data_IF_024943388323
#
_entry.id   IF_024943388323
#
_cell.length_a   1.000
_cell.length_b   1.000
_cell.length_c   1.000
_cell.angle_alpha   90.00
_cell.angle_beta   90.00
_cell.angle_gamma   90.00
#
_symmetry.space_group_name_H-M   'P 1'
#
loop_
_entity.id
_entity.type
_entity.pdbx_description
1 polymer ?
#
# COMPACT_ATOMS: atom_id res chain seq x y z
N UNK A 1 -0.74 -6.26 -28.12
CA UNK A 1 -1.37 -6.42 -26.32
C UNK A 1 -1.15 -6.10 -25.37
N UNK A 2 0.34 -5.79 -25.31
CA UNK A 2 1.03 -4.95 -24.21
C UNK A 2 0.35 -3.80 -24.47
N UNK A 3 0.76 -2.72 -25.51
CA UNK A 3 0.36 -1.46 -25.22
C UNK A 3 -0.99 -1.17 -24.85
N UNK A 4 -1.97 -1.60 -24.91
CA UNK A 4 -3.33 -1.67 -24.30
C UNK A 4 -3.83 -1.69 -23.02
N UNK A 5 -2.97 -2.92 -22.36
CA UNK A 5 -2.89 -3.12 -20.94
C UNK A 5 -1.66 -1.47 -20.51
N UNK A 6 -0.98 -1.20 -20.51
CA UNK A 6 -0.02 -0.23 -19.97
C UNK A 6 -1.13 0.96 -20.09
N UNK A 7 -1.56 1.53 -21.34
CA UNK A 7 -2.60 2.63 -21.33
C UNK A 7 -3.84 2.43 -20.20
N UNK A 8 -4.45 1.07 -20.19
CA UNK A 8 -5.70 0.79 -19.50
C UNK A 8 -4.96 0.66 -17.93
N UNK A 9 -4.03 0.58 -17.76
CA UNK A 9 -3.55 0.67 -16.01
C UNK A 9 -2.53 1.91 -15.83
N UNK A 10 -2.19 2.71 -16.89
CA UNK A 10 -2.06 3.96 -17.04
C UNK A 10 -3.09 4.73 -16.65
N UNK A 11 -4.39 4.80 -17.30
CA UNK A 11 -5.16 5.41 -16.97
C UNK A 11 -6.17 5.31 -15.76
N UNK A 12 -6.34 3.62 -15.39
CA UNK A 12 -7.07 3.54 -13.86
C UNK A 12 -6.13 3.82 -12.94
N UNK A 13 -4.77 3.40 -12.82
CA UNK A 13 -3.55 4.07 -11.75
C UNK A 13 -3.53 5.24 -11.80
N UNK A 14 -3.63 6.24 -12.32
CA UNK A 14 -3.41 7.71 -12.74
C UNK A 14 -5.46 8.33 -11.76
N UNK A 15 -5.78 7.86 -12.40
CA UNK A 15 -7.23 8.52 -11.97
C UNK A 15 -7.74 7.71 -10.68
N UNK A 16 -7.50 6.42 -9.82
CA UNK A 16 -7.70 5.80 -8.81
C UNK A 16 -6.69 6.52 -7.82
N UNK A 17 -5.49 6.06 -8.17
CA UNK A 17 -4.57 6.28 -6.78
C UNK A 17 -5.00 8.27 -6.57
N UNK A 18 -4.89 9.14 -7.63
CA UNK A 18 -5.19 10.14 -7.36
C UNK A 18 -6.02 11.28 -6.53
N UNK A 19 -7.03 9.87 -7.26
CA UNK A 19 -8.59 10.40 -5.65
C UNK A 19 -8.09 9.79 -4.35
N UNK A 20 -7.03 8.80 -4.35
CA UNK A 20 -6.94 8.47 -2.67
C UNK A 20 -5.85 9.39 -2.58
N UNK A 21 -5.17 10.05 -3.37
CA UNK A 21 -3.84 10.99 -2.48
C UNK A 21 -4.48 11.91 -2.27
N UNK A 22 -5.83 12.71 -3.12
CA UNK A 22 -7.07 13.97 -3.09
C UNK A 22 -7.54 13.44 -1.31
N UNK A 23 -8.03 12.11 -1.31
CA UNK A 23 -9.03 12.11 -0.44
C UNK A 23 -8.23 11.95 0.73
N UNK A 24 -7.00 11.51 0.76
CA UNK A 24 -6.26 11.51 2.22
C UNK A 24 -5.44 12.46 2.61
N UNK A 25 -4.91 12.98 1.27
CA UNK A 25 -4.43 14.60 1.44
C UNK A 25 -5.09 15.49 2.10
N UNK A 26 -6.56 16.03 1.87
CA UNK A 26 -7.65 16.96 1.70
C UNK A 26 -8.86 16.84 2.40
N UNK A 27 -9.52 15.47 2.19
CA UNK A 27 -11.01 15.29 2.84
C UNK A 27 -10.82 14.43 4.04
N UNK A 28 -9.93 13.82 4.36
CA UNK A 28 -10.05 13.04 5.89
C UNK A 28 -9.34 13.90 7.31
N UNK A 29 -9.84 13.32 7.72
CA UNK A 29 -9.01 13.77 9.05
C UNK A 29 -7.36 12.78 9.04
N UNK A 30 -6.34 14.05 9.76
CA UNK A 30 -5.33 13.22 9.78
C UNK A 30 -4.91 12.34 10.71
N UNK A 31 -4.91 11.40 10.43
CA UNK A 31 -5.15 9.42 10.78
C UNK A 31 -3.43 9.66 11.06
N UNK A 32 -3.16 8.39 11.62
CA UNK A 32 -1.83 8.03 11.12
C UNK A 32 -2.11 6.97 10.04
N UNK A 33 -3.32 5.72 9.67
CA UNK A 33 -3.53 5.02 9.05
C UNK A 33 -3.52 5.67 7.79
N UNK A 34 -4.14 7.14 7.93
CA UNK A 34 -4.11 8.07 6.32
C UNK A 34 -2.95 8.28 5.89
N UNK A 35 -1.71 8.51 6.99
CA UNK A 35 -0.20 8.64 5.96
C UNK A 35 0.51 7.43 5.48
N UNK A 36 -0.24 6.14 6.11
CA UNK A 36 -0.01 5.08 5.30
C UNK A 36 -0.49 5.04 3.72
N UNK A 37 -1.52 5.33 3.75
CA UNK A 37 -2.61 5.02 2.66
C UNK A 37 -1.90 5.85 1.38
N UNK A 38 -1.85 7.54 2.13
CA UNK A 38 -1.36 8.34 1.33
C UNK A 38 0.01 8.11 0.81
N UNK A 39 0.83 7.39 1.23
CA UNK A 39 2.35 7.00 0.52
C UNK A 39 2.20 5.74 -0.08
N UNK A 40 1.50 4.79 0.30
CA UNK A 40 1.01 3.24 -1.12
C UNK A 40 0.75 4.13 -2.30
N UNK A 41 -0.24 5.09 -1.89
CA UNK A 41 -1.02 5.85 -3.34
C UNK A 41 0.03 6.59 -4.19
N UNK A 42 0.83 7.70 -3.14
CA UNK A 42 2.35 8.20 -3.84
C UNK A 42 3.16 6.98 -4.65
N UNK A 43 3.25 5.98 -4.02
CA UNK A 43 4.45 4.42 -4.33
C UNK A 43 3.49 4.45 -5.81
N UNK A 44 1.76 4.02 -5.54
CA UNK A 44 1.22 3.35 -6.67
C UNK A 44 1.03 4.11 -7.96
N UNK A 45 0.97 5.35 -7.26
CA UNK A 45 0.73 6.72 -8.70
C UNK A 45 2.01 6.77 -9.41
N UNK A 46 3.56 6.55 -8.81
CA UNK A 46 4.12 7.15 -9.26
C UNK A 46 4.81 5.55 -10.31
N UNK A 47 4.18 4.38 -10.04
CA UNK A 47 5.03 3.17 -11.10
C UNK A 47 3.78 3.30 -11.90
N UNK A 48 2.18 3.70 -11.91
CA UNK A 48 1.77 3.77 -12.99
C UNK A 48 1.83 5.00 -13.93
N UNK A 49 2.50 6.14 -13.76
CA UNK A 49 3.00 7.26 -14.19
C UNK A 49 3.96 6.99 -14.95
N UNK A 50 4.78 5.46 -14.85
CA UNK A 50 6.13 5.30 -15.16
C UNK A 50 5.50 4.36 -16.70
N UNK A 51 4.64 3.78 -16.85
CA UNK A 51 3.95 3.29 -17.73
C UNK A 51 4.13 3.80 -19.02
N UNK A 52 3.84 5.48 -19.70
CA UNK A 52 4.08 5.89 -20.54
C UNK A 52 5.96 5.88 -20.93
N UNK A 53 6.64 5.86 -20.41
CA UNK A 53 7.73 5.54 -20.48
C UNK A 53 8.20 4.31 -21.04
N UNK A 54 7.67 3.21 -20.42
CA UNK A 54 7.61 2.32 -21.93
C UNK A 54 7.17 1.96 -23.04
N UNK A 55 6.02 2.79 -23.28
CA UNK A 55 5.35 3.34 -24.63
C UNK A 55 7.06 3.58 -25.14
N UNK A 56 6.87 4.94 -24.62
CA UNK A 56 7.59 6.02 -25.43
C UNK A 56 9.30 5.22 -25.56
N UNK A 57 9.66 4.07 -24.72
CA UNK A 57 11.17 3.40 -25.03
C UNK A 57 10.66 2.53 -26.60
N UNK A 58 9.21 1.82 -26.83
CA UNK A 58 8.94 0.87 -27.93
C UNK A 58 9.06 1.95 -29.20
N UNK A 59 8.48 3.18 -28.97
CA UNK A 59 8.15 4.18 -29.62
C UNK A 59 9.51 4.92 -30.63
N UNK A 60 10.78 4.89 -29.74
CA UNK A 60 12.05 5.28 -30.02
C UNK A 60 12.83 4.24 -30.91
N UNK A 61 12.09 3.18 -30.71
CA UNK A 61 13.23 2.24 -30.74
C UNK A 61 12.36 1.94 -32.42
N UNK A 62 11.37 1.86 -32.39
CA UNK A 62 11.05 1.34 -33.92
C UNK A 62 11.50 2.49 -34.96
N UNK A 63 11.78 3.77 -34.66
CA UNK A 63 12.52 5.16 -34.81
C UNK A 63 14.38 4.74 -35.04
N UNK A 64 14.58 3.51 -34.69
CA UNK A 64 16.17 3.17 -34.63
C UNK A 64 17.15 4.09 -33.30
N UNK A 65 16.27 5.23 -32.67
CA UNK A 65 17.02 6.09 -32.03
C UNK A 65 17.09 5.09 -30.37
N UNK A 66 18.29 3.94 -30.54
CA UNK A 66 18.80 3.40 -29.48
C UNK A 66 18.99 4.38 -28.05
N UNK A 67 19.57 4.89 -28.42
CA UNK A 67 20.38 5.94 -26.96
C UNK A 67 19.05 6.13 -25.92
N UNK A 68 18.31 7.06 -26.68
CA UNK A 68 16.84 7.54 -26.04
C UNK A 68 15.94 6.13 -25.65
N UNK A 69 15.67 5.59 -26.24
CA UNK A 69 15.05 3.90 -25.73
C UNK A 69 15.53 3.41 -24.69
N UNK A 70 17.13 3.63 -24.95
CA UNK A 70 18.10 2.94 -23.61
C UNK A 70 17.43 3.65 -21.95
N UNK A 71 17.34 5.31 -22.47
CA UNK A 71 17.31 5.69 -21.31
C UNK A 71 15.58 5.83 -20.74
N UNK A 72 14.71 6.04 -21.45
CA UNK A 72 13.50 5.50 -21.41
C UNK A 72 13.62 3.92 -20.42
N UNK A 73 13.99 3.10 -21.03
CA UNK A 73 14.04 1.50 -20.42
C UNK A 73 14.64 1.63 -19.23
N UNK A 74 15.39 2.48 -18.59
CA UNK A 74 16.46 2.57 -17.37
C UNK A 74 15.40 3.10 -16.58
N UNK A 75 15.23 4.50 -16.59
CA UNK A 75 14.02 5.35 -15.80
C UNK A 75 13.18 4.23 -15.62
N UNK A 76 12.52 3.83 -16.14
CA UNK A 76 11.29 2.56 -16.17
C UNK A 76 11.35 1.57 -15.03
N UNK A 77 12.55 0.78 -15.02
CA UNK A 77 13.04 -0.11 -14.47
C UNK A 77 12.86 0.70 -13.32
N UNK A 78 13.92 1.50 -13.13
CA UNK A 78 13.83 2.03 -11.60
C UNK A 78 12.67 2.94 -10.76
N UNK A 79 11.50 3.34 -11.55
CA UNK A 79 10.45 3.55 -11.20
C UNK A 79 9.87 2.62 -10.77
N UNK A 80 9.54 1.32 -11.24
CA UNK A 80 9.07 0.41 -10.95
C UNK A 80 9.65 -0.60 -9.61
N UNK A 81 10.83 -0.01 -9.64
CA UNK A 81 11.50 -1.18 -8.73
C UNK A 81 11.18 -0.24 -7.43
N UNK A 82 11.84 0.97 -7.51
CA UNK A 82 11.25 2.34 -6.41
C UNK A 82 9.35 1.75 -5.69
N UNK A 83 8.66 1.57 -6.73
CA UNK A 83 7.14 1.55 -6.26
C UNK A 83 7.18 0.09 -5.67
N UNK A 84 7.90 -1.07 -6.44
CA UNK A 84 7.60 -2.35 -5.28
C UNK A 84 8.20 -2.27 -3.97
N UNK A 85 9.84 -1.76 -4.23
CA UNK A 85 10.17 -1.67 -2.76
C UNK A 85 9.72 -0.81 -1.50
N UNK A 86 8.83 0.50 -2.65
CA UNK A 86 8.11 1.33 -1.51
C UNK A 86 7.00 1.03 -0.47
N UNK A 87 6.21 0.13 -1.76
CA UNK A 87 4.96 -0.79 -1.44
C UNK A 87 5.30 -1.88 -0.31
N UNK A 88 5.85 -2.83 -0.52
CA UNK A 88 6.31 -3.56 0.25
C UNK A 88 6.53 -3.74 1.68
N UNK A 89 7.74 -2.49 1.73
CA UNK A 89 8.15 -1.89 2.90
C UNK A 89 6.73 -1.38 3.60
N UNK A 90 5.89 -0.40 2.95
CA UNK A 90 5.13 0.02 3.59
C UNK A 90 3.96 -0.81 4.15
N UNK A 91 3.30 -2.03 2.89
CA UNK A 91 2.64 -2.90 3.58
C UNK A 91 3.11 -3.77 4.98
N UNK A 92 4.33 -3.85 5.03
CA UNK A 92 5.09 -4.22 6.17
C UNK A 92 4.63 -3.53 7.25
N UNK A 93 5.18 -2.19 7.15
CA UNK A 93 5.31 -1.56 8.09
C UNK A 93 3.74 -0.82 9.03
N UNK A 94 2.96 -1.14 7.63
CA UNK A 94 1.42 -0.93 8.24
C UNK A 94 1.01 -2.27 8.97
N UNK A 95 1.20 -3.78 8.62
CA UNK A 95 0.81 -4.81 9.34
C UNK A 95 1.10 -4.68 10.77
N UNK A 96 2.80 -4.61 10.68
CA UNK A 96 3.38 -4.26 12.29
C UNK A 96 2.69 -2.98 12.59
N UNK A 97 2.16 -1.90 12.42
CA UNK A 97 1.72 -0.83 13.21
C UNK A 97 0.39 -1.64 13.75
N UNK A 98 -0.29 -2.10 12.78
CA UNK A 98 -2.16 -3.10 13.33
C UNK A 98 -1.87 -3.83 14.41
N UNK A 99 -0.63 -4.48 14.45
CA UNK A 99 -0.08 -5.75 15.45
C UNK A 99 -0.28 -5.15 16.45
N UNK A 100 0.78 -4.01 16.32
CA UNK A 100 1.34 -3.27 17.75
C UNK A 100 0.25 -2.66 18.17
N UNK A 101 -0.94 -2.24 17.54
CA UNK A 101 -2.39 -1.91 18.36
C UNK A 101 -3.30 -2.61 18.88
N UNK A 102 -3.21 -4.11 18.29
CA UNK A 102 -3.80 -4.96 18.51
C UNK A 102 -3.40 -5.88 20.00
N UNK A 103 -2.14 -5.56 19.77
CA UNK A 103 -1.39 -6.64 20.86
C UNK A 103 -0.94 -5.94 22.21
N UNK A 104 -0.91 -4.43 22.27
CA UNK A 104 -0.14 -3.68 23.63
C UNK A 104 -1.14 -2.49 22.78
N UNK A 105 -2.19 -2.49 23.07
CA UNK A 105 -2.71 -1.06 22.83
C UNK A 105 -2.73 0.31 23.65
N UNK A 106 -2.50 -0.24 24.60
CA UNK A 106 -2.19 0.94 25.83
C UNK A 106 -0.25 1.87 25.02
N UNK A 107 0.41 0.94 25.30
CA UNK A 107 1.77 1.59 24.08
C UNK A 107 1.36 2.25 22.94
N UNK A 108 0.56 1.66 21.91
CA UNK A 108 -0.14 2.36 20.92
C UNK A 108 -0.57 3.78 21.03
N UNK A 109 -1.59 3.81 21.98
CA UNK A 109 -2.08 4.74 22.51
C UNK A 109 -0.80 5.58 22.70
N UNK A 110 -0.02 5.73 23.68
CA UNK A 110 0.37 6.56 24.27
C UNK A 110 1.61 7.14 23.24
N UNK A 111 2.59 5.99 22.35
CA UNK A 111 3.68 6.38 21.74
C UNK A 111 3.78 6.53 20.11
N UNK A 112 2.65 5.76 19.65
CA UNK A 112 1.94 5.85 17.83
C UNK A 112 1.65 7.39 17.83
N UNK A 113 2.34 7.92 17.55
CA UNK A 113 2.38 9.69 17.06
C UNK A 113 2.53 9.46 15.69
N UNK A 114 1.86 10.74 15.26
CA UNK A 114 2.32 11.30 13.72
C UNK A 114 3.88 11.42 13.22
N UNK A 115 4.47 12.11 14.48
CA UNK A 115 6.03 12.21 14.16
C UNK A 115 6.75 10.41 13.66
N UNK A 116 6.41 10.16 14.63
CA UNK A 116 7.04 8.15 14.52
C UNK A 116 6.60 7.87 12.92
N UNK A 117 5.50 7.80 12.53
CA UNK A 117 5.32 7.65 11.45
C UNK A 117 5.84 7.68 10.66
N UNK A 118 6.03 9.31 9.85
CA UNK A 118 5.88 10.32 9.29
C UNK A 118 8.02 9.55 9.11
N UNK A 119 8.62 9.41 10.48
CA UNK A 119 10.19 9.02 10.60
C UNK A 119 9.76 7.99 9.46
N UNK A 120 9.47 7.03 10.33
CA UNK A 120 9.14 5.59 9.61
C UNK A 120 9.19 5.81 7.85
N UNK A 121 8.37 6.47 7.57
CA UNK A 121 7.92 6.49 6.11
C UNK A 121 9.08 6.94 5.23
N UNK A 122 9.81 8.03 6.09
CA UNK A 122 11.24 8.53 5.40
C UNK A 122 11.53 7.35 5.35
N UNK A 123 12.09 7.08 6.72
CA UNK A 123 13.25 5.69 6.34
C UNK A 123 12.46 4.57 5.34
N UNK A 124 12.10 4.27 5.19
CA UNK A 124 11.55 3.23 4.49
C UNK A 124 11.49 4.02 2.77
N UNK A 125 11.17 5.15 2.61
CA UNK A 125 11.56 5.56 1.09
C UNK A 125 13.63 5.97 0.69
N UNK A 126 13.60 6.04 2.35
CA UNK A 126 15.56 5.63 1.64
C UNK A 126 15.93 4.38 1.49
N UNK A 127 15.37 3.27 2.74
CA UNK A 127 15.42 1.91 2.28
C UNK A 127 15.53 1.68 0.54
N UNK A 128 14.28 2.41 0.21
CA UNK A 128 13.57 1.76 -0.93
C UNK A 128 14.86 2.22 -2.21
N UNK A 129 15.07 3.25 -1.58
CA UNK A 129 16.13 4.22 -3.04
C UNK A 129 17.30 3.35 -2.71
N UNK A 130 17.74 3.05 -1.39
CA UNK A 130 18.95 2.43 -1.78
C UNK A 130 18.81 0.45 -2.11
N UNK A 131 17.81 0.24 -1.68
CA UNK A 131 17.64 -1.39 -2.47
C UNK A 131 17.43 -0.99 -4.25
N UNK A 132 16.76 0.07 -4.65
CA UNK A 132 16.88 0.22 -5.68
C UNK A 132 18.10 0.59 -6.79
N UNK A 133 18.55 1.63 -5.85
CA UNK A 133 19.98 1.54 -6.58
C UNK A 133 20.92 0.81 -6.56
N UNK A 134 20.85 -0.17 -5.29
CA UNK A 134 21.83 -1.32 -5.55
C UNK A 134 21.48 -2.15 -6.10
N UNK A 135 20.70 -2.06 -6.83
CA UNK A 135 20.21 -3.68 -7.63
C UNK A 135 20.27 -3.29 -9.23
N UNK A 136 19.77 -1.47 -9.22
CA UNK A 136 20.08 -0.55 -10.27
C UNK A 136 22.11 -0.65 -10.59
N UNK A 137 22.87 -0.31 -9.47
CA UNK A 137 23.83 -0.24 -9.87
C UNK A 137 24.57 -2.09 -10.39
N UNK A 138 24.23 -2.71 -9.54
CA UNK A 138 24.66 -4.33 -9.18
C UNK A 138 24.47 -4.93 -10.71
N UNK A 139 22.96 -4.59 -11.32
CA UNK A 139 22.04 -4.48 -12.59
C UNK A 139 23.05 -4.36 -13.85
N UNK A 140 22.91 -3.20 -13.79
CA UNK A 140 22.96 -2.23 -15.25
C UNK A 140 24.53 -1.45 -15.16
N UNK A 141 25.37 -1.32 -14.20
CA UNK A 141 26.89 -1.17 -14.31
C UNK A 141 27.39 -2.04 -14.71
N UNK A 142 27.24 -3.55 -13.94
CA UNK A 142 28.31 -4.45 -14.64
C UNK A 142 27.82 -5.59 -15.75
N UNK A 143 26.58 -5.58 -15.84
CA UNK A 143 25.89 -6.46 -16.76
C UNK A 143 25.54 -5.61 -18.10
N UNK A 144 25.20 -4.17 -18.39
CA UNK A 144 24.30 -3.81 -19.66
C UNK A 144 25.55 -3.27 -20.53
N UNK A 145 25.77 -3.53 -21.46
CA UNK A 145 26.75 -2.90 -22.67
C UNK A 145 25.82 -1.94 -23.03
N UNK A 146 26.32 -0.45 -22.74
CA UNK A 146 25.44 0.74 -23.24
C UNK A 146 24.81 0.73 -24.87
N UNK A 147 25.50 -0.34 -25.60
CA UNK A 147 24.41 -0.45 -26.93
C UNK A 147 23.39 -1.44 -26.98
N UNK A 148 23.53 -2.37 -25.91
CA UNK A 148 22.64 -3.85 -26.03
C UNK A 148 21.33 -3.28 -25.10
N UNK A 149 20.22 -3.91 -25.67
CA UNK A 149 18.95 -4.04 -24.89
C UNK A 149 18.57 -4.54 -23.44
N UNK A 150 18.00 -3.84 -22.53
CA UNK A 150 18.31 -3.68 -21.07
C UNK A 150 17.69 -5.34 -20.92
N UNK A 151 16.67 -5.62 -22.01
CA UNK A 151 16.23 -7.53 -21.47
C UNK A 151 16.82 -8.29 -22.53
N UNK A 152 17.45 -8.28 -23.58
CA UNK A 152 18.57 -9.15 -24.13
C UNK A 152 19.89 -9.15 -23.60
N UNK A 153 20.20 -8.35 -22.78
CA UNK A 153 21.30 -8.79 -21.77
C UNK A 153 20.52 -9.62 -20.50
N UNK A 154 19.62 -9.32 -20.09
CA UNK A 154 18.97 -9.89 -19.14
C UNK A 154 19.01 -11.65 -19.69
N UNK A 155 18.54 -12.08 -21.02
CA UNK A 155 18.60 -12.93 -21.05
C UNK A 155 19.70 -13.22 -21.34
N UNK A 156 20.90 -12.89 -22.01
CA UNK A 156 22.21 -13.68 -21.99
C UNK A 156 23.12 -14.03 -20.97
N UNK A 157 22.80 -13.16 -19.82
CA UNK A 157 23.20 -13.01 -18.58
C UNK A 157 24.02 -14.85 -17.85
N UNK A 158 25.21 -14.83 -17.74
CA UNK A 158 25.25 -16.41 -17.03
C UNK A 158 24.77 -16.79 -15.92
N UNK A 159 23.56 -17.68 -15.55
CA UNK A 159 23.53 -17.98 -14.49
C UNK A 159 24.15 -17.78 -13.03
N UNK A 160 25.00 -17.99 -13.11
CA UNK A 160 26.60 -18.27 -11.70
C UNK A 160 26.00 -16.91 -11.12
N UNK A 161 26.15 -15.83 -11.88
CA UNK A 161 26.10 -14.10 -11.24
C UNK A 161 24.98 -13.63 -11.09
N UNK A 162 23.85 -14.23 -11.93
CA UNK A 162 22.62 -13.11 -11.19
C UNK A 162 21.91 -13.67 -10.33
N UNK A 163 22.33 -15.59 -10.34
CA UNK A 163 21.67 -16.21 -9.27
C UNK A 163 21.36 -15.39 -7.81
N UNK A 164 22.78 -14.85 -7.47
CA UNK A 164 22.80 -14.60 -5.91
C UNK A 164 21.82 -13.08 -5.57
N UNK A 165 22.00 -12.58 -6.90
CA UNK A 165 21.70 -10.81 -6.43
C UNK A 165 19.89 -11.48 -6.24
N UNK A 166 19.42 -12.06 -7.82
CA UNK A 166 17.83 -12.19 -7.65
C UNK A 166 17.38 -13.60 -6.38
N UNK A 167 18.12 -14.06 -6.10
CA UNK A 167 17.97 -14.83 -4.59
C UNK A 167 17.57 -14.22 -2.90
N UNK A 168 18.97 -13.00 -2.95
CA UNK A 168 18.78 -12.20 -2.20
C UNK A 168 18.08 -10.85 -1.84
N UNK A 169 17.50 -11.03 -3.32
CA UNK A 169 15.99 -9.58 -3.27
C UNK A 169 15.17 -10.69 -3.21
N UNK A 170 14.71 -11.91 -3.77
CA UNK A 170 13.59 -12.54 -3.49
C UNK A 170 13.52 -13.07 -1.79
N UNK A 171 14.36 -13.62 -1.09
CA UNK A 171 14.22 -13.17 0.43
C UNK A 171 13.76 -12.12 1.11
N UNK A 172 14.84 -11.08 0.93
CA UNK A 172 14.82 -9.61 1.43
C UNK A 172 13.12 -8.47 1.13
N UNK A 173 12.76 -8.76 -0.13
CA UNK A 173 11.50 -8.14 -0.64
C UNK A 173 10.17 -9.21 -1.22
N UNK A 174 10.31 -10.22 -0.46
CA UNK A 174 9.19 -11.09 -0.72
C UNK A 174 9.13 -12.19 0.56
N UNK A 175 9.93 -12.96 0.76
CA UNK A 175 9.97 -14.09 1.41
C UNK A 175 9.78 -13.25 2.79
N UNK A 176 10.49 -12.32 3.16
CA UNK A 176 10.96 -11.75 4.67
C UNK A 176 9.37 -10.62 4.61
N UNK A 177 8.86 -9.71 4.35
CA UNK A 177 7.86 -9.08 4.44
C UNK A 177 6.29 -10.21 4.10
N UNK A 178 6.77 -11.40 3.59
CA UNK A 178 5.54 -12.10 3.41
C UNK A 178 5.09 -12.69 4.91
N UNK A 179 6.03 -13.27 5.22
CA UNK A 179 6.17 -13.55 6.77
C UNK A 179 6.22 -12.80 8.00
N UNK A 180 6.07 -11.60 7.97
CA UNK A 180 6.18 -10.84 8.87
C UNK A 180 4.26 -10.35 8.96
N UNK A 181 3.98 -9.99 7.66
CA UNK A 181 3.08 -10.18 7.52
C UNK A 181 2.00 -11.20 7.73
N UNK A 182 1.84 -12.30 7.45
CA UNK A 182 1.42 -13.49 7.44
C UNK A 182 1.30 -13.60 8.58
N UNK A 183 2.25 -13.39 9.73
CA UNK A 183 1.90 -14.03 11.44
C UNK A 183 1.68 -12.94 11.75
N UNK A 184 1.65 -11.57 11.41
CA UNK A 184 0.93 -10.14 11.95
C UNK A 184 -0.45 -10.38 12.52
N UNK A 185 -1.05 -11.11 10.75
CA UNK A 185 -2.29 -11.18 10.48
C UNK A 185 -3.02 -12.57 11.15
N UNK A 186 -2.33 -13.21 11.20
CA UNK A 186 -2.45 -14.43 11.96
C UNK A 186 -2.73 -14.62 13.42
N UNK A 187 -2.03 -13.63 13.95
CA UNK A 187 -2.02 -13.25 15.55
C UNK A 187 -3.26 -12.54 15.82
N UNK A 188 -3.19 -11.43 14.70
CA UNK A 188 -4.36 -10.39 14.97
C UNK A 188 -5.91 -11.59 14.90
N UNK A 189 -5.76 -12.26 14.09
CA UNK A 189 -7.13 -13.07 13.71
C UNK A 189 -7.67 -14.04 15.04
N UNK A 190 -6.21 -14.86 15.73
CA UNK A 190 -6.52 -15.95 16.88
C UNK A 190 -6.68 -14.72 17.99
N UNK A 191 -6.44 -13.26 18.31
CA UNK A 191 -6.28 -12.98 19.57
C UNK A 191 -8.02 -12.35 19.30
N UNK A 192 -8.56 -12.11 17.91
CA UNK A 192 -9.77 -11.31 18.26
C UNK A 192 -11.02 -12.52 18.18
N UNK A 193 -10.34 -13.54 17.68
CA UNK A 193 -11.35 -14.89 17.89
C UNK A 193 -11.31 -15.18 19.23
N UNK A 194 -10.43 -14.93 20.48
CA UNK A 194 -10.58 -15.42 21.79
C UNK A 194 -11.17 -14.53 22.82
N UNK A 195 -11.29 -13.02 21.98
CA UNK A 195 -11.61 -12.07 22.81
C UNK A 195 -13.06 -11.68 22.79
N UNK A 196 -13.86 -13.00 22.35
CA UNK A 196 -15.46 -12.78 22.29
C UNK A 196 -16.32 -11.16 22.10
N UNK A 197 -15.21 -10.76 22.07
CA UNK A 197 -16.05 -9.03 21.56
C UNK A 197 -16.78 -9.48 20.62
N UNK A 198 -18.03 -8.56 20.56
CA UNK A 198 -19.15 -8.64 19.28
C UNK A 198 -18.32 -8.02 18.33
N UNK A 199 -18.67 -9.12 17.00
CA UNK A 199 -17.92 -9.04 15.53
C UNK A 199 -18.54 -7.25 15.20
N UNK A 200 -17.52 -6.42 15.74
CA UNK A 200 -17.52 -5.15 14.99
C UNK A 200 -17.20 -5.53 13.76
N UNK A 201 -17.95 -5.26 12.39
CA UNK A 201 -17.61 -5.30 11.28
C UNK A 201 -16.06 -6.14 10.96
N UNK A 202 -15.99 -7.51 10.57
CA UNK A 202 -14.92 -7.67 9.78
C UNK A 202 -13.95 -7.43 8.74
N UNK A 203 -15.13 -5.84 7.94
CA UNK A 203 -14.71 -5.33 6.70
C UNK A 203 -13.07 -5.21 6.43
N UNK A 204 -12.72 -3.95 7.79
CA UNK A 204 -11.25 -3.79 7.37
C UNK A 204 -10.27 -4.79 7.31
N UNK A 205 -10.81 -5.45 8.04
CA UNK A 205 -9.46 -6.76 8.13
C UNK A 205 -9.40 -7.69 6.50
N UNK A 206 -10.87 -8.13 5.70
CA UNK A 206 -11.01 -8.46 5.11
C UNK A 206 -10.45 -7.46 3.94
N UNK A 207 -10.66 -6.16 3.56
CA UNK A 207 -9.98 -5.27 2.55
C UNK A 207 -8.65 -5.25 2.63
N UNK A 208 -7.78 -5.59 3.97
CA UNK A 208 -6.62 -5.81 4.20
C UNK A 208 -5.87 -6.95 3.37
N UNK A 209 -6.55 -8.20 4.12
CA UNK A 209 -5.89 -9.52 4.06
C UNK A 209 -6.00 -9.37 2.06
N UNK A 210 -7.54 -8.83 1.46
CA UNK A 210 -7.20 -8.89 -0.02
C UNK A 210 -6.14 -8.06 -0.38
N UNK A 211 -5.73 -7.03 0.02
CA UNK A 211 -4.60 -6.21 -0.37
C UNK A 211 -3.40 -6.96 -0.49
N UNK A 212 -3.32 -7.69 0.63
CA UNK A 212 -1.99 -8.56 0.92
C UNK A 212 -2.18 -9.87 -0.02
N UNK A 213 -3.23 -10.22 -0.46
CA UNK A 213 -3.16 -11.38 -1.03
C UNK A 213 -2.71 -11.48 -2.29
N UNK A 214 -3.69 -9.87 -2.81
CA UNK A 214 -3.61 -8.90 -3.96
C UNK A 214 -2.12 -8.85 -4.44
N UNK A 215 -1.62 -8.12 -3.34
CA UNK A 215 0.30 -8.04 -3.57
C UNK A 215 0.73 -9.45 -3.66
N UNK A 216 0.63 -10.00 -2.79
CA UNK A 216 1.48 -11.38 -3.33
C UNK A 216 1.57 -12.24 -4.73
N UNK A 217 -0.19 -12.35 -4.82
CA UNK A 217 -0.73 -12.90 -6.30
C UNK A 217 0.13 -12.09 -7.26
N UNK A 218 -0.16 -10.76 -7.08
CA UNK A 218 0.94 -9.89 -8.53
C UNK A 218 2.11 -10.13 -8.64
N UNK A 219 3.44 -9.97 -7.21
CA UNK A 219 4.34 -9.60 -7.51
C UNK A 219 5.29 -11.22 -7.07
N UNK A 220 4.71 -12.51 -7.29
CA UNK A 220 5.26 -13.96 -6.62
C UNK A 220 6.00 -14.30 -8.28
N UNK A 221 5.33 -14.47 -8.75
CA UNK A 221 5.20 -14.62 -10.72
C UNK A 221 7.13 -13.47 -10.92
N UNK A 222 6.93 -12.28 -10.30
CA UNK A 222 8.25 -10.96 -10.87
C UNK A 222 9.75 -11.75 -10.38
N UNK A 223 9.09 -12.21 -9.18
CA UNK A 223 10.40 -12.57 -7.81
C UNK A 223 10.82 -14.23 -8.39
N UNK A 224 10.28 -14.93 -8.45
CA UNK A 224 10.01 -16.45 -9.20
C UNK A 224 10.64 -16.71 -10.57
N UNK A 225 10.20 -15.94 -11.31
CA UNK A 225 10.38 -15.92 -12.95
C UNK A 225 11.93 -15.55 -13.38
N UNK A 226 13.25 -14.95 -12.72
CA UNK A 226 14.40 -14.86 -12.63
C UNK A 226 15.31 -15.94 -12.46
N UNK A 227 14.47 -16.65 -11.33
CA UNK A 227 15.42 -18.02 -11.05
C UNK A 227 14.79 -19.24 -11.83
N UNK A 228 13.64 -19.28 -12.54
CA UNK A 228 13.40 -20.13 -13.37
C UNK A 228 13.60 -20.07 -14.98
N UNK A 229 14.49 -18.95 -15.04
CA UNK A 229 14.52 -18.26 -16.41
C UNK A 229 15.92 -19.20 -17.14
N UNK A 230 16.23 -20.00 -16.42
CA UNK A 230 17.24 -21.03 -17.29
C UNK A 230 16.13 -22.13 -18.28
N UNK A 231 14.95 -21.98 -17.57
CA UNK A 231 14.26 -23.05 -18.82
C UNK A 231 13.46 -22.38 -20.11
N UNK A 232 13.90 -21.25 -20.10
CA UNK A 232 13.50 -20.47 -21.64
C UNK A 232 14.23 -20.75 -22.66
N UNK A 233 13.74 -21.69 -23.56
CA UNK A 233 14.70 -22.11 -24.64
C UNK A 233 14.52 -21.43 -26.06
N UNK A 234 13.82 -20.60 -25.66
CA UNK A 234 14.14 -18.57 -26.94
C UNK A 234 14.11 -17.62 -26.41
N UNK A 235 14.20 -16.63 -27.10
CA UNK A 235 14.13 -15.53 -26.80
C UNK A 235 12.98 -14.71 -26.65
N UNK A 236 11.97 -15.59 -27.62
CA UNK A 236 10.70 -14.83 -27.73
C UNK A 236 10.28 -15.03 -26.75
N UNK A 237 10.04 -16.05 -26.40
CA UNK A 237 9.07 -16.69 -24.88
C UNK A 237 9.74 -16.19 -23.64
N UNK A 238 10.95 -15.98 -23.34
CA UNK A 238 11.92 -15.57 -22.27
C UNK A 238 11.03 -14.02 -22.25
N UNK A 239 10.86 -12.87 -23.47
CA UNK A 239 10.33 -11.35 -23.91
C UNK A 239 8.86 -12.02 -23.61
N UNK A 240 8.22 -13.00 -24.17
CA UNK A 240 6.41 -12.78 -23.67
C UNK A 240 6.09 -12.99 -22.35
N UNK A 241 6.69 -14.31 -21.51
CA UNK A 241 6.79 -14.46 -20.24
C UNK A 241 6.89 -12.92 -19.61
N UNK A 242 8.23 -12.71 -19.30
CA UNK A 242 8.79 -11.51 -18.92
C UNK A 242 7.64 -10.03 -18.92
N UNK A 243 7.07 -9.91 -19.76
CA UNK A 243 5.56 -9.21 -20.04
C UNK A 243 4.92 -9.26 -19.59
N UNK A 244 4.24 -10.60 -19.57
CA UNK A 244 2.96 -10.88 -19.10
C UNK A 244 3.16 -10.81 -17.39
N UNK A 245 4.51 -10.96 -17.07
CA UNK A 245 4.90 -10.63 -15.51
C UNK A 245 5.02 -9.56 -15.10
N UNK A 246 5.80 -8.90 -15.80
CA UNK A 246 5.96 -7.10 -15.40
C UNK A 246 4.07 -6.80 -15.26
N UNK A 247 3.54 -7.35 -16.40
CA UNK A 247 1.68 -6.26 -16.47
C UNK A 247 0.98 -6.86 -15.45
N UNK A 248 1.53 -8.32 -14.72
CA UNK A 248 0.80 -8.36 -13.94
C UNK A 248 1.37 -7.67 -12.12
N UNK A 249 2.34 -7.55 -12.57
CA UNK A 249 3.41 -6.94 -11.01
C UNK A 249 2.05 -5.00 -11.22
N UNK A 250 2.25 -4.69 -12.58
CA UNK A 250 1.78 -3.36 -12.63
C UNK A 250 -0.05 -3.16 -12.13
N UNK A 251 -0.17 -4.44 -12.25
CA UNK A 251 -2.37 -4.33 -12.24
C UNK A 251 -2.19 -3.98 -10.52
N UNK A 252 -1.39 -4.78 -9.42
CA UNK A 252 -1.01 -4.30 -8.01
C UNK A 252 -1.51 -2.92 -7.78
N UNK A 253 -0.83 -1.83 -8.62
CA UNK A 253 -0.95 -0.15 -8.31
C UNK A 253 -2.24 0.16 -9.20
N UNK A 254 -3.38 -0.70 -9.35
CA UNK A 254 -4.34 -0.04 -9.98
C UNK A 254 -5.55 -0.96 -9.30
N UNK A 255 -4.45 -1.95 -8.68
CA UNK A 255 -6.21 -2.96 -7.62
C UNK A 255 -6.08 -2.30 -6.76
N UNK A 256 -5.01 -1.60 -5.46
CA UNK A 256 -5.43 -1.12 -4.64
C UNK A 256 -6.52 0.12 -4.23
N UNK A 257 -6.95 1.07 -4.94
CA UNK A 257 -7.89 1.83 -5.10
C UNK A 257 -9.46 1.18 -5.39
N UNK A 258 -9.53 0.01 -6.42
CA UNK A 258 -10.59 -0.93 -6.78
C UNK A 258 -10.74 -1.56 -5.43
N UNK A 259 -9.79 -2.33 -4.35
CA UNK A 259 -10.36 -3.18 -3.39
C UNK A 259 -10.38 -2.16 -2.04
N UNK A 260 -10.23 -0.62 -1.84
CA UNK A 260 -10.66 -0.11 -1.44
C UNK A 260 -12.39 0.52 -1.36
N UNK A 261 -12.74 0.79 -2.73
CA UNK A 261 -14.21 0.79 -3.17
C UNK A 261 -15.11 0.07 -2.85
N UNK A 262 -14.80 -1.38 -3.33
CA UNK A 262 -15.71 -2.23 -3.34
C UNK A 262 -15.55 -3.73 -1.87
N UNK A 263 -14.39 -3.32 -1.73
CA UNK A 263 -14.83 -4.48 -0.01
C UNK A 263 -15.23 -3.18 0.92
N UNK A 264 -15.54 -2.07 1.01
CA UNK A 264 -16.63 -1.29 1.56
C UNK A 264 -17.96 -0.91 1.17
N UNK A 265 -18.09 -1.85 0.89
CA UNK A 265 -19.61 -2.35 0.78
C UNK A 265 -20.59 -2.83 1.41
N UNK A 266 -22.06 -2.23 1.78
CA UNK A 266 -22.64 -3.02 1.58
C UNK A 266 -23.68 -2.29 0.30
N UNK A 267 -23.86 -2.91 -0.70
CA UNK A 267 -24.09 -3.29 -2.13
C UNK A 267 -25.76 -2.33 -2.37
N UNK A 268 -25.58 -1.06 -2.93
CA UNK A 268 -26.72 -0.39 -3.40
C UNK A 268 -26.37 0.81 -4.43
N UNK A 269 -27.13 0.60 -5.56
CA UNK A 269 -27.31 1.80 -6.77
C UNK A 269 -27.07 3.25 -6.68
N UNK A 270 -26.14 3.37 -7.70
CA UNK A 270 -25.43 5.02 -7.84
C UNK A 270 -23.93 4.77 -7.76
N UNK A 271 -23.20 4.52 -8.45
CA UNK A 271 -21.85 3.71 -8.53
C UNK A 271 -20.47 5.24 -8.45
N UNK A 272 -20.96 5.55 -9.25
CA UNK A 272 -19.94 6.54 -9.68
C UNK A 272 -20.11 8.06 -8.90
N UNK A 273 -21.49 8.50 -8.21
CA UNK A 273 -21.20 9.74 -7.70
C UNK A 273 -20.81 9.37 -6.56
N UNK A 274 -20.77 8.38 -5.64
CA UNK A 274 -20.63 8.17 -4.57
C UNK A 274 -18.86 7.63 -4.46
N UNK A 275 -18.28 7.72 -5.19
CA UNK A 275 -16.98 6.85 -5.21
C UNK A 275 -16.12 7.72 -3.94
N UNK A 276 -15.89 9.06 -3.91
CA UNK A 276 -15.19 9.52 -3.01
C UNK A 276 -15.48 9.74 -1.98
N UNK A 277 -17.18 9.60 -1.35
CA UNK A 277 -17.45 9.26 -0.22
C UNK A 277 -17.18 8.16 0.56
N UNK A 278 -17.51 7.38 -0.53
CA UNK A 278 -17.02 5.48 -0.16
C UNK A 278 -15.67 5.56 -0.02
N UNK A 279 -14.32 5.87 -0.50
CA UNK A 279 -13.42 5.95 -0.59
C UNK A 279 -12.87 6.76 0.48
N UNK A 280 -13.85 7.58 1.28
CA UNK A 280 -13.33 8.64 2.49
C UNK A 280 -13.84 7.45 3.47
N UNK A 281 -15.05 6.80 3.29
CA UNK A 281 -15.54 6.06 4.67
C UNK A 281 -14.97 4.74 4.88
N UNK A 282 -13.98 3.82 3.83
CA UNK A 282 -13.34 2.79 3.26
C UNK A 282 -12.07 3.46 4.46
N UNK A 283 -11.12 4.13 4.08
CA UNK A 283 -9.97 4.53 4.45
C UNK A 283 -10.29 5.18 5.70
N UNK A 284 -11.58 5.95 6.31
CA UNK A 284 -12.05 5.96 7.33
C UNK A 284 -12.43 5.36 8.34
N UNK A 285 -12.77 4.03 8.13
CA UNK A 285 -13.10 2.96 9.25
C UNK A 285 -11.79 1.88 8.92
N UNK A 286 -10.72 1.90 8.16
CA UNK A 286 -9.24 1.50 8.76
C UNK A 286 -8.29 2.79 9.06
N UNK A 287 -9.15 3.71 9.99
CA UNK A 287 -7.90 4.29 10.45
C UNK A 287 -8.52 4.72 11.81
N UNK A 288 -9.94 5.11 12.15
CA UNK A 288 -10.38 4.62 13.20
C UNK A 288 -10.67 3.15 13.99
N UNK A 289 -9.52 3.12 14.75
CA UNK A 289 -9.37 2.40 15.64
C UNK A 289 -10.01 2.10 16.76
N UNK A 290 -10.43 0.84 17.33
CA UNK A 290 -11.43 0.33 18.00
C UNK A 290 -11.74 1.23 19.37
N UNK A 291 -10.53 2.45 19.99
CA UNK A 291 -10.40 2.94 21.32
C UNK A 291 -11.50 4.32 21.29
N UNK A 292 -12.36 4.59 20.92
CA UNK A 292 -12.80 6.06 20.85
C UNK A 292 -14.59 5.76 21.27
N UNK A 293 -14.50 4.85 21.96
CA UNK A 293 -15.44 4.53 23.15
C UNK A 293 -15.41 3.68 24.21
N UNK A 294 -14.57 4.72 25.43
CA UNK A 294 -14.73 4.64 27.11
C UNK A 294 -13.76 6.38 27.22
N UNK A 295 -15.81 6.60 27.24
CA UNK A 295 -15.60 7.74 28.35
C UNK A 295 -16.98 8.12 28.15
N UNK A 296 -18.05 7.05 28.96
CA UNK A 296 -19.36 7.20 29.45
C UNK A 296 -19.25 6.40 30.81
N UNK A 297 -19.62 7.14 31.62
CA UNK A 297 -19.66 6.42 33.09
C UNK A 297 -18.34 7.16 33.73
N UNK A 298 -18.74 8.25 34.83
CA UNK A 298 -19.57 8.32 35.97
C UNK A 298 -20.78 9.42 35.45
N UNK A 299 -22.01 9.50 35.75
CA UNK A 299 -23.37 10.63 36.19
C UNK A 299 -22.74 10.75 37.33
N UNK A 300 -22.25 12.19 37.59
CA UNK A 300 -22.27 12.71 38.90
C UNK A 300 -23.80 12.84 39.15
N UNK A 301 -24.35 12.52 40.38
CA UNK A 301 -25.65 12.85 40.64
C UNK A 301 -25.60 14.57 40.95
N UNK A 302 -26.44 15.30 40.02
CA UNK A 302 -26.97 16.76 40.16
C UNK A 302 -27.12 17.22 41.77
N UNK A 303 -26.07 17.90 42.56
CA UNK A 303 -26.08 18.74 43.68
C UNK A 303 -27.62 19.98 43.38
N UNK A 304 -29.33 19.29 43.79
CA UNK A 304 -29.77 20.55 43.31
C UNK A 304 -29.80 21.57 44.22
N UNK A 305 -29.32 22.30 43.73
CA UNK A 305 -28.84 23.98 45.00
C UNK A 305 -30.52 25.03 44.27
N UNK A 306 -31.30 24.78 45.24
CA UNK A 306 -32.66 25.06 45.27
C UNK A 306 -32.55 26.48 46.26
N UNK A 307 -31.95 27.10 46.38
CA UNK A 307 -32.11 28.42 47.15
C UNK A 307 -33.59 29.26 46.14
N UNK A 308 -34.59 29.11 46.86
CA UNK A 308 -35.82 30.07 46.69
C UNK A 308 -36.18 30.02 47.65
N UNK A 309 -36.41 31.76 48.21
CA UNK A 309 -37.44 32.47 49.16
C UNK A 309 -38.33 33.51 48.60
N UNK A 310 -39.20 33.84 48.66
CA UNK A 310 -40.35 34.14 49.71
C UNK A 310 -41.58 33.74 49.91
N UNK A 311 -41.99 34.26 51.02
CA UNK A 311 -43.88 34.21 51.42
C UNK A 311 -44.51 32.85 51.74
N UNK A 312 -45.13 33.07 52.59
CA UNK A 312 -46.04 34.09 53.18
C UNK A 312 -47.11 33.14 54.81
N UNK A 313 -46.68 33.77 56.02
CA UNK A 313 -47.24 34.45 57.06
C UNK A 313 -47.86 32.69 57.68
N UNK A 314 -48.71 33.13 59.02
CA UNK A 314 -49.41 34.45 59.61
C UNK A 314 -48.62 35.08 61.11
N UNK A 315 -49.27 36.12 61.45
CA UNK A 315 -49.15 37.09 62.17
C UNK A 315 -50.05 35.99 63.15
N UNK A 316 -49.42 35.94 65.11
CA UNK A 316 -50.71 36.43 66.02
C UNK A 316 -49.88 37.23 66.97
N UNK A 317 -50.25 38.12 67.42
CA UNK A 317 -49.84 38.63 68.91
C UNK A 317 -49.98 38.40 70.27
N UNK A 318 -49.21 38.96 71.25
CA UNK A 318 -49.89 39.20 72.30
C UNK A 318 -49.45 38.08 73.31
N UNK A 319 -49.36 37.52 74.74
CA UNK A 319 -49.62 38.43 75.94
C UNK A 319 -48.25 37.90 76.79
#
# INVERSE_FOLDING_TARGET
MSMTLYSTVFILGIIGNGLVIWIAGFRMKKTISSVWFLHLAIADFLCCASLPLRIAEWSYLLKEQVPMAASFCRSSIVLFNLNMSASVLLLTAMSVDRWVSVMWPFWAKVYRTHNLVRLIVGIIWGLSLLITGLYFYLYFFYFCDVTEWCVVTLFKMDSNRKQPIQQIRLVMMFVIPFLIIFTSYVTIFLKLRKSNRPQRSQRPYRIITAVILCFFICWAPYYIWPLTSMFATDIIQFFTINTIIINLACLNSCINPIIYVFMGQDFRHNFLRSIPLRLERALGEQSNEPYREQETCEAAPAVEDKNINPSNKPVSTNM
#
